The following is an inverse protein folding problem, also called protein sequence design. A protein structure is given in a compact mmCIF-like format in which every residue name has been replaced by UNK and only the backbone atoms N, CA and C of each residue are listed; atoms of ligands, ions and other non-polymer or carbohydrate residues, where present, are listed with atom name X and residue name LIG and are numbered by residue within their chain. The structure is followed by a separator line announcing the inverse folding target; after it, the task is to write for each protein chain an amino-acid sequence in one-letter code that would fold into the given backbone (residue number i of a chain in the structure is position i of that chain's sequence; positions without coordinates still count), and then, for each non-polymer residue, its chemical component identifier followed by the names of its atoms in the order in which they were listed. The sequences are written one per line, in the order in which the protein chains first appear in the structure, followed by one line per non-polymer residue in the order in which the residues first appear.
data_IF_454246749805
#
_entry.id   IF_454246749805
#
_cell.length_a   1.000
_cell.length_b   1.000
_cell.length_c   1.000
_cell.angle_alpha   90.00
_cell.angle_beta   90.00
_cell.angle_gamma   90.00
#
_symmetry.space_group_name_H-M   'P 1'
#
loop_
_entity.id
_entity.type
_entity.pdbx_description
1 polymer ?
#
# COMPACT_ATOMS: atom_id res chain seq x y z
N UNK A 1 22.49 1.72 2.05
CA UNK A 1 22.02 0.72 2.14
C UNK A 1 21.61 0.87 3.57
N UNK A 2 20.00 0.00 4.16
CA UNK A 2 20.03 -0.08 5.83
C UNK A 2 19.49 -1.09 6.08
N UNK A 3 19.61 -1.73 7.32
CA UNK A 3 18.90 -3.29 7.26
C UNK A 3 18.27 -2.90 8.50
N UNK A 4 16.24 -2.99 8.71
CA UNK A 4 15.47 -2.77 9.73
C UNK A 4 15.62 -4.07 10.17
N UNK A 5 15.24 -4.06 11.34
CA UNK A 5 14.97 -5.28 12.27
C UNK A 5 13.24 -5.17 13.24
N UNK A 6 12.62 -5.78 13.79
CA UNK A 6 11.57 -5.56 14.75
C UNK A 6 12.79 -4.79 15.84
N UNK A 7 12.14 -3.45 15.96
CA UNK A 7 12.49 -2.57 16.72
C UNK A 7 11.97 -3.08 18.54
N UNK A 8 11.32 -3.95 18.37
CA UNK A 8 10.73 -4.06 19.85
C UNK A 8 9.49 -5.22 19.52
N UNK A 9 9.71 -6.46 20.30
CA UNK A 9 9.03 -7.36 20.80
C UNK A 9 8.18 -6.94 21.32
N UNK A 10 7.13 -7.58 21.81
CA UNK A 10 5.99 -7.85 22.79
C UNK A 10 6.29 -8.78 24.04
N UNK A 11 6.04 -8.27 25.03
CA UNK A 11 6.01 -9.06 25.88
C UNK A 11 5.10 -10.17 26.21
N UNK A 12 5.08 -11.25 25.45
CA UNK A 12 4.17 -12.66 25.66
C UNK A 12 4.96 -13.46 26.18
N UNK A 13 4.14 -14.53 26.71
CA UNK A 13 4.22 -15.70 27.50
C UNK A 13 5.48 -16.51 26.45
N UNK A 14 6.63 -16.77 27.22
CA UNK A 14 7.52 -17.70 26.72
C UNK A 14 8.00 -18.66 27.27
N UNK A 15 6.99 -19.05 28.35
CA UNK A 15 7.85 -20.41 29.13
C UNK A 15 6.20 -21.43 28.78
N UNK A 16 6.75 -22.66 28.01
CA UNK A 16 5.56 -23.42 27.97
C UNK A 16 4.66 -24.40 29.47
N UNK A 17 5.65 -24.19 30.33
CA UNK A 17 4.75 -24.43 31.53
C UNK A 17 4.18 -23.40 32.06
N UNK A 18 4.75 -22.53 32.08
CA UNK A 18 3.50 -21.50 31.91
C UNK A 18 2.30 -21.14 31.27
N UNK A 19 2.81 -21.36 30.15
CA UNK A 19 1.40 -21.38 29.00
C UNK A 19 0.28 -22.42 29.31
N UNK A 20 0.94 -23.80 29.80
CA UNK A 20 -0.30 -24.54 29.94
C UNK A 20 -0.98 -24.75 30.99
N UNK A 21 -0.11 -24.42 32.52
CA UNK A 21 -0.65 -23.67 34.01
C UNK A 21 -1.73 -22.78 33.30
N UNK A 22 -1.71 -21.79 32.22
CA UNK A 22 -2.50 -20.57 32.59
C UNK A 22 -3.55 -21.16 31.49
N UNK A 23 -3.31 -21.95 30.54
CA UNK A 23 -4.76 -22.44 30.02
C UNK A 23 -5.24 -23.44 30.68
N UNK A 24 -4.77 -24.77 31.83
CA UNK A 24 -5.86 -25.04 32.38
C UNK A 24 -6.14 -24.47 33.70
N UNK A 25 -5.85 -23.26 34.38
CA UNK A 25 -6.48 -22.33 35.15
C UNK A 25 -7.80 -21.65 34.78
N UNK A 26 -7.40 -20.46 33.55
CA UNK A 26 -8.64 -20.38 32.56
C UNK A 26 -9.81 -21.31 32.50
N UNK A 27 -9.91 -22.90 32.32
CA UNK A 27 -10.52 -23.65 32.03
C UNK A 27 -11.37 -23.66 33.27
N UNK A 28 -10.40 -24.27 34.49
CA UNK A 28 -10.88 -24.51 35.70
C UNK A 28 -12.21 -23.61 36.12
N UNK A 29 -11.69 -22.31 35.70
CA UNK A 29 -12.44 -20.20 35.95
C UNK A 29 -13.62 -20.59 35.44
N UNK A 30 -13.35 -21.18 34.31
CA UNK A 30 -14.93 -21.41 33.59
C UNK A 30 -15.44 -22.08 33.58
N UNK A 31 -15.18 -23.12 33.80
CA UNK A 31 -16.14 -24.50 33.84
C UNK A 31 -15.93 -25.27 32.54
N UNK A 32 -15.11 -24.59 31.85
CA UNK A 32 -14.93 -25.08 29.97
C UNK A 32 -13.65 -26.23 30.40
N UNK A 33 -14.20 -27.48 29.91
CA UNK A 33 -13.48 -28.60 29.83
C UNK A 33 -12.97 -28.45 28.56
N UNK A 34 -11.88 -28.49 28.40
CA UNK A 34 -10.87 -28.22 26.93
C UNK A 34 -10.46 -29.81 26.17
N UNK A 35 -10.61 -30.04 25.49
CA UNK A 35 -9.94 -31.11 24.84
C UNK A 35 -8.24 -31.34 25.00
N UNK A 36 -7.66 -31.84 26.60
CA UNK A 36 -6.23 -31.50 27.07
C UNK A 36 -5.11 -32.85 26.50
N UNK A 37 -5.89 -33.70 25.66
CA UNK A 37 -5.36 -34.18 25.03
C UNK A 37 -3.87 -33.72 24.13
N UNK A 38 -4.23 -32.81 23.45
CA UNK A 38 -2.77 -32.46 22.76
C UNK A 38 -2.04 -31.95 23.72
N UNK A 39 -1.82 -31.60 25.39
CA UNK A 39 -0.73 -31.62 26.16
C UNK A 39 -0.91 -32.96 27.08
N UNK A 40 -1.94 -33.44 27.46
CA UNK A 40 -2.13 -35.00 28.04
C UNK A 40 -2.73 -35.98 27.34
N UNK A 41 -1.83 -36.79 26.55
CA UNK A 41 -1.85 -38.11 26.33
C UNK A 41 -1.43 -39.17 26.78
N UNK A 42 -1.77 -39.10 28.16
CA UNK A 42 -1.33 -40.02 29.07
C UNK A 42 -2.52 -40.63 30.06
N UNK A 43 -3.26 -40.54 29.69
CA UNK A 43 -4.42 -41.61 30.33
C UNK A 43 -4.67 -40.91 31.72
N UNK A 44 -4.59 -39.60 32.06
CA UNK A 44 -4.45 -39.26 33.49
C UNK A 44 -6.40 -39.25 34.08
N UNK A 45 -6.29 -39.34 35.50
CA UNK A 45 -7.53 -39.66 35.80
C UNK A 45 -8.20 -38.35 35.87
N UNK A 46 -9.38 -38.13 36.11
CA UNK A 46 -9.93 -37.14 35.84
C UNK A 46 -11.06 -37.32 37.23
N UNK A 47 -11.18 -35.76 37.77
CA UNK A 47 -12.45 -35.70 38.42
C UNK A 47 -14.16 -35.96 38.21
N UNK A 48 -14.74 -35.90 38.81
CA UNK A 48 -15.87 -35.57 38.55
C UNK A 48 -16.93 -34.24 37.94
N UNK A 49 -15.76 -33.31 37.65
CA UNK A 49 -16.30 -32.46 36.67
C UNK A 49 -15.16 -32.48 35.47
N UNK A 50 -14.51 -33.32 35.19
CA UNK A 50 -13.84 -33.73 34.27
C UNK A 50 -12.38 -32.82 33.92
N UNK A 51 -12.21 -32.49 34.95
CA UNK A 51 -10.61 -31.98 35.27
C UNK A 51 -9.54 -33.25 35.74
N UNK A 52 -8.52 -33.00 35.43
CA UNK A 52 -7.02 -33.94 36.03
C UNK A 52 -7.02 -33.78 37.20
N UNK A 53 -6.55 -34.90 37.98
CA UNK A 53 -6.03 -35.09 39.37
C UNK A 53 -4.79 -34.86 39.40
N UNK A 54 -4.10 -33.49 40.14
CA UNK A 54 -2.34 -33.51 40.22
C UNK A 54 -1.65 -33.20 38.94
N UNK A 55 -2.29 -32.28 38.22
CA UNK A 55 -2.35 -31.80 37.07
C UNK A 55 -0.82 -30.78 36.75
N UNK A 56 -0.69 -30.08 38.23
CA UNK A 56 0.36 -29.07 38.12
C UNK A 56 1.46 -29.88 38.32
N UNK A 57 1.45 -30.91 39.03
CA UNK A 57 2.82 -31.56 38.81
C UNK A 57 2.93 -32.18 37.64
N UNK A 58 2.26 -32.66 37.15
CA UNK A 58 2.53 -33.27 35.70
C UNK A 58 2.80 -32.35 34.64
N UNK A 59 2.36 -30.79 34.71
CA UNK A 59 2.97 -30.30 33.53
C UNK A 59 4.17 -29.96 34.28
N UNK A 60 4.13 -29.88 35.06
CA UNK A 60 6.25 -29.12 35.62
C UNK A 60 7.05 -30.55 35.17
N UNK A 61 6.43 -31.93 35.21
CA UNK A 61 7.70 -33.04 34.84
C UNK A 61 7.68 -33.03 33.76
N UNK A 62 6.50 -32.81 32.85
CA UNK A 62 6.06 -32.81 31.24
C UNK A 62 7.08 -31.18 30.49
N UNK A 63 6.99 -30.06 31.44
CA UNK A 63 7.36 -29.10 30.09
C UNK A 63 8.12 -28.04 30.96
N UNK A 64 8.64 -28.42 32.07
CA UNK A 64 9.65 -27.36 32.88
C UNK A 64 11.06 -26.95 31.48
N UNK A 65 11.40 -27.98 31.31
CA UNK A 65 12.41 -27.81 30.26
C UNK A 65 11.94 -27.98 28.79
N UNK A 66 10.58 -27.43 28.19
CA UNK A 66 9.93 -27.72 26.57
C UNK A 66 10.56 -26.00 26.19
N UNK A 67 11.05 -26.00 24.77
CA UNK A 67 11.28 -25.36 24.23
C UNK A 67 10.33 -24.33 23.88
N UNK A 68 9.84 -23.31 23.96
CA UNK A 68 8.77 -22.77 23.42
C UNK A 68 8.93 -22.07 21.54
N UNK A 69 8.00 -21.73 21.11
CA UNK A 69 8.27 -21.27 20.04
C UNK A 69 7.97 -19.35 20.11
N UNK A 70 8.69 -18.80 19.50
CA UNK A 70 8.74 -17.02 19.03
C UNK A 70 8.25 -16.91 18.00
N UNK A 71 6.85 -16.68 18.11
CA UNK A 71 6.49 -16.61 16.74
C UNK A 71 6.88 -15.16 16.14
N UNK A 72 6.93 -14.34 17.34
CA UNK A 72 7.33 -12.82 17.20
C UNK A 72 8.76 -12.77 15.94
N UNK A 73 9.47 -13.97 16.59
CA UNK A 73 10.95 -14.15 15.67
C UNK A 73 11.00 -15.22 14.68
N UNK A 74 10.02 -16.03 14.77
CA UNK A 74 10.20 -16.73 13.56
C UNK A 74 9.47 -15.80 12.34
N UNK A 75 8.52 -15.17 12.66
CA UNK A 75 7.79 -14.45 11.48
C UNK A 75 8.25 -13.15 10.98
N UNK A 76 9.46 -12.31 12.34
CA UNK A 76 9.56 -10.92 11.86
C UNK A 76 10.88 -10.66 12.37
N UNK A 77 11.84 -12.05 12.73
CA UNK A 77 13.26 -12.14 13.09
C UNK A 77 13.94 -11.76 12.08
N UNK A 78 13.37 -11.57 11.06
CA UNK A 78 14.70 -11.43 10.00
C UNK A 78 15.03 -9.98 9.76
N UNK A 79 15.62 -10.13 8.78
CA UNK A 79 16.33 -8.27 8.43
C UNK A 79 16.13 -7.99 7.34
N UNK A 80 14.90 -6.90 7.08
CA UNK A 80 14.91 -6.02 5.97
C UNK A 80 15.32 -4.93 5.80
N UNK A 81 15.93 -5.30 4.59
CA UNK A 81 17.06 -4.90 3.72
C UNK A 81 16.11 -3.01 2.63
N UNK A 82 16.69 -2.63 2.76
CA UNK A 82 16.48 -0.76 2.63
C UNK A 82 17.91 -0.66 1.24
N UNK A 83 17.53 0.04 0.25
CA UNK A 83 18.83 0.69 -0.65
C UNK A 83 17.79 1.43 -1.30
N UNK A 84 18.85 2.52 -1.69
CA UNK A 84 18.30 3.97 -1.97
C UNK A 84 19.82 4.42 -2.99
N UNK A 85 19.39 4.16 -4.39
CA UNK A 85 20.29 4.86 -5.11
C UNK A 85 19.93 6.17 -6.10
N UNK A 86 20.54 7.39 -6.14
CA UNK A 86 20.16 8.37 -6.78
C UNK A 86 21.63 8.66 -7.80
N UNK A 87 21.25 9.23 -8.76
CA UNK A 87 22.17 9.65 -9.96
C UNK A 87 21.64 10.55 -10.47
N UNK A 88 22.27 11.88 -10.53
CA UNK A 88 21.50 13.37 -10.97
C UNK A 88 22.98 14.07 -12.14
N UNK A 89 22.42 14.08 -12.94
CA UNK A 89 23.65 14.45 -13.96
C UNK A 89 22.50 16.27 -14.41
N UNK A 90 23.33 17.01 -14.12
CA UNK A 90 23.24 18.21 -14.39
C UNK A 90 23.85 18.88 -15.60
N UNK A 91 23.52 19.58 -16.34
CA UNK A 91 24.44 20.18 -17.42
C UNK A 91 24.01 21.43 -18.18
N UNK A 92 24.73 22.52 -18.86
CA UNK A 92 24.11 23.78 -19.34
C UNK A 92 24.83 25.07 -19.64
N UNK A 93 24.02 25.94 -20.39
CA UNK A 93 24.90 27.47 -20.59
C UNK A 93 24.24 28.21 -19.73
N UNK A 94 24.56 29.45 -20.02
CA UNK A 94 23.78 30.67 -19.68
C UNK A 94 22.13 30.71 -19.63
N UNK A 95 22.32 30.24 -20.95
CA UNK A 95 20.65 30.23 -21.31
C UNK A 95 19.70 28.83 -21.34
N UNK A 96 20.64 27.47 -21.46
CA UNK A 96 19.83 26.19 -21.13
C UNK A 96 20.58 25.45 -20.67
N UNK A 97 19.79 25.34 -19.36
CA UNK A 97 19.80 24.27 -18.49
C UNK A 97 19.21 22.69 -18.08
N UNK A 98 19.83 21.64 -18.08
CA UNK A 98 19.24 20.40 -18.33
C UNK A 98 19.30 19.79 -16.73
N UNK A 99 19.19 19.04 -16.64
CA UNK A 99 18.98 18.34 -15.56
C UNK A 99 18.13 16.82 -15.83
N UNK A 100 19.26 15.56 -15.69
CA UNK A 100 18.87 14.28 -15.56
C UNK A 100 18.72 13.81 -13.93
N UNK A 101 17.55 13.04 -13.69
CA UNK A 101 18.12 12.13 -12.40
C UNK A 101 17.20 11.01 -12.90
N UNK A 102 17.86 9.94 -12.02
CA UNK A 102 17.55 8.58 -11.44
C UNK A 102 17.35 8.46 -10.42
N UNK A 103 16.63 7.70 -9.51
CA UNK A 103 16.70 7.26 -8.42
C UNK A 103 15.88 5.79 -8.46
N UNK A 104 16.29 5.14 -7.65
CA UNK A 104 16.23 4.09 -7.26
C UNK A 104 15.68 3.41 -5.68
N UNK A 105 14.37 3.14 -5.36
CA UNK A 105 14.46 2.62 -3.79
C UNK A 105 13.79 1.41 -3.78
N UNK A 106 14.62 0.65 -2.97
CA UNK A 106 14.20 -0.96 -2.80
C UNK A 106 13.93 -1.37 -1.15
N UNK A 107 12.87 -1.82 -0.86
CA UNK A 107 12.56 -1.88 0.33
C UNK A 107 12.10 -3.68 0.20
N UNK A 108 12.94 -4.21 1.07
CA UNK A 108 11.94 -5.58 1.82
C UNK A 108 11.29 -5.75 2.88
N UNK A 109 10.54 -6.46 3.13
CA UNK A 109 9.69 -6.10 4.10
C UNK A 109 10.55 -7.10 5.38
N UNK A 110 9.87 -6.84 6.59
CA UNK A 110 9.85 -7.62 7.66
C UNK A 110 9.35 -8.94 8.05
N UNK A 111 7.90 -9.39 6.94
CA UNK A 111 7.45 -10.35 6.47
C UNK A 111 8.41 -10.81 5.37
N UNK A 112 8.51 -12.43 5.46
CA UNK A 112 8.85 -12.93 3.80
C UNK A 112 7.97 -12.55 2.99
N UNK A 113 8.97 -12.53 1.45
CA UNK A 113 7.94 -12.26 0.29
C UNK A 113 7.27 -10.83 0.21
N UNK A 114 7.74 -10.13 0.76
CA UNK A 114 7.23 -8.38 1.05
C UNK A 114 8.28 -7.94 0.42
N UNK A 115 7.97 -6.84 -0.48
CA UNK A 115 8.52 -6.07 -0.99
C UNK A 115 8.35 -5.10 -1.89
N UNK A 116 8.88 -3.64 -2.24
CA UNK A 116 8.30 -2.88 -2.41
C UNK A 116 9.93 -1.69 -3.45
N UNK A 117 9.69 -1.96 -4.67
CA UNK A 117 10.84 -1.34 -5.74
C UNK A 117 9.67 -0.01 -6.39
N UNK A 118 10.87 0.96 -6.61
CA UNK A 118 10.66 2.06 -7.05
C UNK A 118 11.80 2.52 -8.08
N UNK A 119 11.69 3.07 -9.51
CA UNK A 119 12.51 3.28 -10.46
C UNK A 119 11.81 4.68 -10.56
N UNK A 120 12.22 5.68 -10.48
CA UNK A 120 12.00 6.99 -11.10
C UNK A 120 12.97 7.94 -12.02
N UNK A 121 12.76 7.96 -12.89
CA UNK A 121 13.65 8.83 -13.80
C UNK A 121 12.66 10.45 -13.89
N UNK A 122 13.55 11.30 -14.36
CA UNK A 122 13.24 12.70 -14.48
C UNK A 122 14.23 13.53 -15.16
N UNK A 123 13.58 13.80 -16.26
CA UNK A 123 14.61 14.93 -17.07
C UNK A 123 13.87 16.52 -17.01
N UNK A 124 14.34 17.39 -16.34
CA UNK A 124 14.65 19.15 -16.35
C UNK A 124 14.73 19.80 -17.63
N UNK A 125 14.33 20.50 -18.62
CA UNK A 125 14.97 21.35 -19.03
C UNK A 125 14.04 23.03 -19.19
N UNK A 126 15.03 24.16 -18.74
CA UNK A 126 14.76 25.62 -18.89
C UNK A 126 15.70 26.05 -19.98
N UNK A 127 15.50 27.09 -21.04
CA UNK A 127 16.18 27.33 -21.98
C UNK A 127 15.52 28.64 -22.20
N UNK A 128 16.33 29.64 -22.27
CA UNK A 128 15.95 30.81 -23.07
C UNK A 128 16.53 30.54 -24.07
N UNK A 129 15.22 29.76 -25.27
CA UNK A 129 15.21 29.69 -26.87
C UNK A 129 15.79 30.56 -27.51
N UNK A 130 15.26 32.38 -27.60
CA UNK A 130 15.23 33.21 -27.83
C UNK A 130 15.43 34.48 -26.86
N UNK A 131 15.47 35.79 -27.31
CA UNK A 131 15.60 36.97 -26.62
C UNK A 131 13.86 37.42 -25.88
N UNK A 132 13.66 36.78 -24.66
CA UNK A 132 11.94 37.81 -23.89
C UNK A 132 11.01 35.86 -24.74
N UNK A 133 12.03 34.53 -24.99
CA UNK A 133 10.88 33.15 -25.28
C UNK A 133 12.02 32.24 -24.54
N UNK A 134 11.22 31.96 -23.18
CA UNK A 134 11.38 30.67 -22.29
C UNK A 134 10.75 29.70 -22.51
N UNK A 135 11.56 28.42 -22.52
CA UNK A 135 10.97 27.01 -22.10
C UNK A 135 11.29 26.36 -20.97
N UNK A 136 10.32 25.91 -20.09
CA UNK A 136 10.44 25.37 -18.77
C UNK A 136 9.47 23.79 -19.52
N UNK A 137 10.46 22.46 -18.96
CA UNK A 137 9.91 21.35 -19.73
C UNK A 137 10.78 20.35 -18.32
N UNK A 138 9.86 19.82 -17.32
CA UNK A 138 9.61 18.71 -16.51
C UNK A 138 8.78 17.57 -17.05
N UNK A 139 9.78 17.05 -17.28
CA UNK A 139 9.05 15.03 -17.14
C UNK A 139 9.71 14.26 -16.29
N UNK A 140 8.58 12.90 -15.63
CA UNK A 140 8.86 12.64 -14.91
C UNK A 140 7.85 11.02 -15.51
N UNK A 141 9.16 9.78 -15.23
CA UNK A 141 8.26 8.72 -15.16
C UNK A 141 8.77 7.65 -13.87
N UNK A 142 7.74 7.12 -13.34
CA UNK A 142 7.94 6.37 -12.12
C UNK A 142 6.92 4.66 -12.73
N UNK A 143 7.99 3.93 -11.97
CA UNK A 143 7.25 2.40 -11.89
C UNK A 143 7.63 2.36 -10.62
N UNK A 144 6.81 1.77 -10.22
CA UNK A 144 6.61 0.99 -8.84
C UNK A 144 6.29 -0.54 -9.17
N UNK A 145 6.71 -1.21 -8.11
CA UNK A 145 6.19 -2.94 -7.47
C UNK A 145 5.91 -3.35 -6.63
N UNK A 146 5.33 -3.56 -5.80
CA UNK A 146 4.80 -4.06 -3.99
C UNK A 146 4.71 -5.75 -4.44
N UNK A 147 5.07 -6.35 -3.87
CA UNK A 147 4.99 -7.73 -3.21
C UNK A 147 4.85 -7.89 -2.64
N UNK A 148 3.53 -8.82 -2.21
CA UNK A 148 3.44 -9.22 -1.09
C UNK A 148 2.89 -10.18 -0.65
N UNK A 149 2.61 -11.37 0.82
CA UNK A 149 1.69 -12.46 0.78
C UNK A 149 0.74 -11.73 1.51
N UNK A 150 0.20 -12.74 2.56
CA UNK A 150 -1.01 -12.79 3.00
C UNK A 150 -1.89 -11.13 3.67
N UNK A 151 -2.71 -11.22 3.83
CA UNK A 151 -3.42 -9.85 4.34
C UNK A 151 -2.85 -9.34 6.15
N UNK A 152 -2.92 -8.35 6.10
CA UNK A 152 -2.62 -7.64 7.80
C UNK A 152 -3.17 -8.04 8.75
N UNK A 153 -4.23 -8.88 8.76
CA UNK A 153 -4.17 -10.05 10.22
C UNK A 153 -3.73 -10.92 10.57
N UNK A 154 -2.80 -11.08 9.52
CA UNK A 154 -1.41 -11.80 10.16
C UNK A 154 -1.04 -11.94 11.40
N UNK A 155 -0.83 -10.43 11.76
CA UNK A 155 -0.23 -10.43 12.99
C UNK A 155 -0.80 -10.68 14.15
N UNK A 156 -2.56 -10.49 14.08
CA UNK A 156 -3.43 -11.09 15.02
C UNK A 156 -3.29 -12.28 15.00
N UNK A 157 -2.62 -13.22 14.33
CA UNK A 157 -2.83 -14.69 13.67
C UNK A 157 -1.37 -15.02 14.99
N UNK A 158 -0.60 -14.17 14.27
CA UNK A 158 1.29 -14.46 15.22
C UNK A 158 1.26 -14.51 16.76
N UNK A 159 0.31 -13.34 17.12
CA UNK A 159 0.33 -13.29 18.90
C UNK A 159 -1.05 -14.05 19.27
N UNK A 160 -1.59 -15.07 18.80
CA UNK A 160 -1.97 -16.15 19.21
C UNK A 160 -2.09 -17.61 18.64
N UNK A 161 -0.95 -17.80 18.17
CA UNK A 161 -0.32 -18.90 18.24
C UNK A 161 0.27 -19.55 19.57
N UNK A 162 -0.42 -20.82 20.01
CA UNK A 162 0.29 -21.32 20.78
C UNK A 162 2.03 -21.75 20.73
N UNK A 163 2.42 -21.56 21.68
CA UNK A 163 4.17 -21.33 21.47
C UNK A 163 4.14 -22.74 21.97
N UNK A 164 3.72 -23.80 21.90
CA UNK A 164 4.03 -25.26 21.55
C UNK A 164 2.96 -25.95 21.39
N UNK A 165 2.98 -26.86 20.67
CA UNK A 165 1.95 -28.20 20.01
C UNK A 165 1.58 -29.32 20.85
N UNK A 166 2.50 -29.36 21.99
CA UNK A 166 1.83 -30.19 23.23
C UNK A 166 2.37 -31.59 23.00
N UNK A 167 1.62 -32.57 23.02
CA UNK A 167 1.96 -33.73 22.72
C UNK A 167 1.69 -34.68 21.40
N UNK A 168 1.56 -33.55 20.69
CA UNK A 168 0.87 -33.67 19.19
C UNK A 168 1.80 -33.50 17.83
N UNK A 169 2.60 -32.20 18.15
CA UNK A 169 3.45 -31.75 16.88
C UNK A 169 4.33 -31.31 17.80
N UNK A 170 5.43 -31.70 16.68
CA UNK A 170 7.16 -30.97 17.36
C UNK A 170 6.82 -29.99 16.92
N UNK A 171 7.65 -29.16 17.41
CA UNK A 171 8.45 -27.31 16.82
C UNK A 171 8.37 -27.91 15.36
N UNK A 172 9.55 -28.53 15.02
CA UNK A 172 9.39 -28.58 13.28
C UNK A 172 8.19 -28.32 12.69
N UNK A 173 7.32 -29.39 12.99
CA UNK A 173 5.98 -29.60 12.41
C UNK A 173 4.83 -28.31 12.59
N UNK A 174 5.38 -27.72 14.11
CA UNK A 174 4.45 -26.30 14.29
C UNK A 174 4.56 -24.97 13.51
N UNK A 175 5.88 -25.13 12.84
CA UNK A 175 6.84 -24.02 11.64
C UNK A 175 6.55 -24.61 10.62
N UNK A 176 6.50 -25.60 9.93
CA UNK A 176 6.42 -26.44 8.36
C UNK A 176 4.91 -26.26 8.04
N UNK A 177 4.59 -27.46 8.97
CA UNK A 177 3.20 -27.89 8.46
C UNK A 177 1.71 -26.85 9.28
N UNK A 178 0.67 -27.37 8.51
CA UNK A 178 -0.86 -26.45 9.03
C UNK A 178 -1.26 -27.67 10.20
N UNK A 179 -0.66 -27.10 11.87
CA UNK A 179 -1.10 -27.67 12.58
C UNK A 179 -2.38 -27.24 13.17
N UNK A 180 -3.10 -27.89 13.96
CA UNK A 180 -3.83 -26.76 14.44
C UNK A 180 -4.07 -27.49 16.02
N UNK A 181 -4.02 -26.85 16.97
CA UNK A 181 -3.84 -27.08 18.60
C UNK A 181 -5.13 -26.22 18.67
N UNK A 182 -6.51 -27.14 18.81
CA UNK A 182 -7.74 -26.53 19.58
C UNK A 182 -7.54 -26.30 21.48
N UNK A 183 -6.98 -25.33 21.86
CA UNK A 183 -7.45 -25.63 23.57
C UNK A 183 -8.47 -25.03 23.47
N UNK A 184 -9.83 -24.69 23.34
CA UNK A 184 -11.15 -24.40 23.34
C UNK A 184 -11.93 -25.17 23.34
N UNK A 185 -11.93 -26.19 22.73
CA UNK A 185 -12.97 -27.28 22.62
C UNK A 185 -14.06 -26.48 21.25
N UNK A 186 -14.67 -27.94 20.81
CA UNK A 186 -15.69 -27.26 18.96
C UNK A 186 -15.79 -26.25 19.03
N UNK A 187 -16.20 -25.62 19.90
CA UNK A 187 -16.94 -24.17 19.95
C UNK A 187 -16.40 -22.63 19.23
N UNK A 188 -14.72 -23.00 19.42
CA UNK A 188 -14.19 -21.81 19.26
C UNK A 188 -13.74 -21.57 17.83
N UNK A 189 -14.13 -21.70 16.94
CA UNK A 189 -14.36 -21.12 15.32
C UNK A 189 -12.54 -20.60 15.65
N UNK A 190 -11.51 -20.65 15.88
CA UNK A 190 -10.47 -19.88 15.73
C UNK A 190 -9.67 -21.59 15.64
N UNK A 191 -9.92 -21.43 14.21
CA UNK A 191 -8.30 -22.12 13.62
C UNK A 191 -7.16 -21.40 13.68
N UNK A 192 -6.21 -21.63 14.52
CA UNK A 192 -4.81 -21.00 14.72
C UNK A 192 -4.43 -21.48 13.42
N UNK A 193 -4.54 -20.55 12.21
CA UNK A 193 -3.07 -21.24 10.82
C UNK A 193 -2.13 -20.38 11.07
N UNK A 194 -1.29 -21.42 10.73
CA UNK A 194 0.34 -21.15 10.39
C UNK A 194 0.50 -19.58 9.96
N UNK A 195 0.99 -18.83 11.10
CA UNK A 195 1.23 -17.73 9.84
C UNK A 195 2.29 -17.69 8.98
N UNK A 196 3.45 -18.22 9.01
CA UNK A 196 4.57 -18.74 8.23
C UNK A 196 3.93 -19.37 6.91
N UNK A 197 3.15 -20.28 6.90
CA UNK A 197 2.17 -20.96 5.62
C UNK A 197 1.25 -19.91 5.15
N UNK A 198 0.57 -19.22 5.90
CA UNK A 198 -0.36 -18.27 5.70
C UNK A 198 0.21 -17.06 4.69
N UNK A 199 1.58 -16.61 5.02
CA UNK A 199 2.30 -15.65 4.33
C UNK A 199 2.59 -15.87 2.90
N UNK A 200 2.66 -17.35 2.45
CA UNK A 200 3.03 -18.13 1.44
C UNK A 200 2.00 -18.42 0.79
N UNK A 201 0.90 -18.92 0.96
CA UNK A 201 -0.51 -19.68 0.74
C UNK A 201 -0.87 -18.60 0.09
N UNK A 202 -0.79 -17.06 -0.24
CA UNK A 202 -1.36 -15.77 -0.28
C UNK A 202 -0.18 -15.18 -1.38
N UNK A 203 -0.31 -14.88 -2.86
CA UNK A 203 0.56 -13.85 -3.25
C UNK A 203 -0.60 -12.35 -3.71
N UNK A 204 0.22 -11.69 -3.55
CA UNK A 204 -0.33 -10.45 -4.26
C UNK A 204 0.84 -9.44 -4.48
N UNK A 205 0.47 -8.98 -6.19
CA UNK A 205 1.34 -7.60 -6.99
C UNK A 205 0.74 -6.56 -7.38
N UNK A 206 1.35 -5.82 -7.16
CA UNK A 206 0.96 -4.30 -7.81
C UNK A 206 2.27 -3.96 -8.30
N UNK A 207 1.96 -3.53 -9.63
CA UNK A 207 2.64 -2.55 -10.45
C UNK A 207 2.04 -1.89 -10.86
N UNK A 208 2.21 -0.70 -10.53
CA UNK A 208 1.91 1.12 -11.42
C UNK A 208 3.05 2.00 -11.55
N UNK A 209 2.61 2.39 -13.18
CA UNK A 209 3.43 3.36 -13.88
C UNK A 209 2.86 4.49 -13.35
N UNK A 210 3.45 5.80 -14.09
CA UNK A 210 3.44 7.11 -14.26
C UNK A 210 3.98 7.52 -15.02
N UNK A 211 3.48 8.34 -15.78
CA UNK A 211 3.99 9.49 -16.66
C UNK A 211 3.60 10.69 -16.88
N UNK A 212 4.67 11.45 -16.45
CA UNK A 212 3.82 12.99 -16.30
C UNK A 212 5.15 14.02 -16.87
N UNK A 213 4.50 14.67 -17.86
CA UNK A 213 5.00 16.33 -18.33
C UNK A 213 4.27 17.50 -17.62
N UNK A 214 5.02 18.50 -17.45
CA UNK A 214 4.84 19.78 -17.57
C UNK A 214 5.67 20.78 -18.63
N UNK A 215 4.98 21.21 -19.08
CA UNK A 215 5.73 22.07 -20.06
C UNK A 215 5.03 23.87 -19.79
N UNK A 216 5.86 24.56 -20.51
CA UNK A 216 5.47 26.00 -20.01
C UNK A 216 6.64 26.88 -21.07
N UNK A 217 5.34 27.19 -21.66
CA UNK A 217 6.51 28.39 -22.90
C UNK A 217 5.94 30.08 -22.71
N UNK A 218 6.87 30.96 -22.27
CA UNK A 218 7.13 32.09 -22.07
C UNK A 218 7.14 33.34 -23.26
N UNK A 219 6.59 34.27 -23.03
CA UNK A 219 6.91 35.43 -24.31
C UNK A 219 6.59 36.79 -23.94
N UNK A 220 7.92 37.59 -23.60
CA UNK A 220 8.08 39.08 -23.03
C UNK A 220 7.74 39.78 -24.81
N UNK A 221 6.97 40.70 -24.35
CA UNK A 221 6.61 41.57 -25.66
C UNK A 221 6.39 42.65 -24.97
N UNK A 222 6.65 43.83 -25.96
CA UNK A 222 5.89 45.27 -25.83
C UNK A 222 6.84 45.95 -24.07
N UNK A 223 7.71 45.38 -23.87
CA UNK A 223 8.47 45.64 -22.48
C UNK A 223 7.55 45.30 -21.33
N UNK A 224 6.64 45.56 -21.03
CA UNK A 224 5.40 45.73 -20.03
C UNK A 224 4.56 43.93 -19.85
N UNK A 225 4.12 42.95 -21.03
CA UNK A 225 3.81 42.10 -21.47
C UNK A 225 4.63 40.97 -21.44
N UNK A 226 3.82 40.21 -20.46
CA UNK A 226 4.32 38.62 -20.42
C UNK A 226 3.45 37.78 -20.65
N UNK A 227 3.27 36.84 -21.70
CA UNK A 227 2.21 36.08 -22.12
C UNK A 227 2.75 34.37 -22.20
N UNK A 228 2.20 33.63 -21.15
CA UNK A 228 2.69 32.01 -21.06
C UNK A 228 1.65 31.24 -21.55
N UNK A 229 1.57 30.43 -21.89
CA UNK A 229 0.82 29.21 -22.26
C UNK A 229 1.89 27.56 -21.01
N UNK A 230 1.11 27.13 -20.16
CA UNK A 230 1.66 26.06 -19.59
C UNK A 230 0.94 24.71 -19.97
N UNK A 231 0.96 24.24 -20.23
CA UNK A 231 0.21 22.53 -19.68
C UNK A 231 0.98 21.30 -19.12
N UNK A 232 0.54 20.55 -18.57
CA UNK A 232 0.51 19.11 -17.93
C UNK A 232 -0.70 18.09 -18.41
N UNK A 233 0.26 17.19 -18.59
CA UNK A 233 -0.07 16.09 -18.87
C UNK A 233 0.47 14.63 -17.76
N UNK A 234 -0.65 13.82 -17.08
CA UNK A 234 -0.27 13.39 -16.52
C UNK A 234 -1.05 12.04 -16.75
N UNK A 235 -0.25 10.35 -16.69
CA UNK A 235 -1.15 9.23 -16.98
C UNK A 235 -0.51 8.48 -15.98
N UNK A 236 -1.75 7.33 -15.37
CA UNK A 236 -1.14 6.60 -14.23
C UNK A 236 -2.08 5.25 -15.10
N UNK A 237 -1.28 4.33 -14.64
CA UNK A 237 -1.48 2.73 -15.30
C UNK A 237 -1.32 1.85 -14.03
N UNK A 238 -2.03 1.24 -13.02
CA UNK A 238 -1.81 0.33 -12.21
C UNK A 238 -2.53 -1.37 -12.83
N UNK A 239 -1.61 -2.03 -12.32
CA UNK A 239 -2.13 -3.59 -12.27
C UNK A 239 -1.69 -4.37 -10.94
N UNK A 240 -3.29 -4.68 -10.35
CA UNK A 240 -3.32 -5.62 -8.80
C UNK A 240 -3.45 -7.07 -9.64
N UNK A 241 -2.60 -7.94 -8.51
CA UNK A 241 -3.33 -9.14 -9.06
C UNK A 241 -2.82 -10.31 -7.25
N UNK A 242 -4.23 -11.05 -7.09
CA UNK A 242 -3.72 -11.70 -5.92
C UNK A 242 -3.73 -13.03 -6.08
N UNK A 243 -3.53 -14.13 -5.71
CA UNK A 243 -4.05 -15.80 -5.66
C UNK A 243 -3.57 -16.51 -4.19
N UNK A 244 -4.91 -17.17 -3.90
CA UNK A 244 -4.74 -17.64 -2.71
C UNK A 244 -4.93 -19.55 -3.00
N UNK A 245 -3.86 -20.28 -2.51
CA UNK A 245 -3.52 -21.53 -2.28
C UNK A 245 -4.80 -22.22 -1.31
N UNK A 246 -4.60 -23.83 -2.02
CA UNK A 246 -5.25 -24.58 -0.97
C UNK A 246 -4.93 -24.68 0.56
N UNK A 247 -3.85 -24.04 1.10
CA UNK A 247 -2.97 -23.64 2.27
C UNK A 247 -3.27 -22.39 3.05
N UNK A 248 -4.55 -21.61 1.95
CA UNK A 248 -4.79 -20.28 2.70
C UNK A 248 -5.61 -20.79 3.40
N UNK A 249 -6.12 -19.73 4.73
CA UNK A 249 -7.28 -19.94 6.13
C UNK A 249 -8.60 -20.12 4.82
N UNK A 250 -8.64 -19.24 3.90
CA UNK A 250 -10.00 -19.28 3.70
C UNK A 250 -10.61 -20.17 2.86
N UNK A 251 -9.64 -21.23 1.68
CA UNK A 251 -9.28 -22.46 1.51
C UNK A 251 -10.09 -23.26 2.43
N UNK A 252 -8.74 -23.67 3.46
CA UNK A 252 -9.23 -24.16 4.65
C UNK A 252 -10.57 -24.47 5.40
N UNK A 253 -11.17 -23.05 5.86
CA UNK A 253 -12.49 -22.54 6.31
C UNK A 253 -13.92 -23.52 5.73
N UNK A 254 -13.41 -23.36 3.95
CA UNK A 254 -14.52 -23.37 2.86
C UNK A 254 -13.99 -24.05 1.92
N UNK A 255 -13.21 -25.20 1.86
CA UNK A 255 -12.72 -25.88 0.68
C UNK A 255 -13.93 -25.97 -0.64
N UNK A 256 -15.23 -26.08 -0.32
CA UNK A 256 -16.11 -26.72 -1.36
C UNK A 256 -16.75 -25.19 -1.96
N UNK A 257 -16.93 -24.44 -1.38
CA UNK A 257 -17.77 -23.24 -1.76
C UNK A 257 -16.55 -22.06 -1.82
N UNK A 258 -15.28 -21.80 -1.23
CA UNK A 258 -14.77 -20.46 -1.20
C UNK A 258 -13.43 -21.20 -2.33
N UNK A 259 -12.82 -22.35 -1.86
CA UNK A 259 -12.22 -22.85 -2.18
C UNK A 259 -10.64 -22.03 -2.99
N UNK A 260 -9.30 -22.31 -4.04
CA UNK A 260 -8.20 -21.20 -4.33
C UNK A 260 -9.57 -20.16 -4.59
N UNK A 261 -8.83 -18.85 -4.81
CA UNK A 261 -9.15 -17.76 -5.16
C UNK A 261 -8.27 -16.62 -5.90
N UNK A 262 -8.71 -15.78 -6.75
CA UNK A 262 -7.80 -15.02 -7.76
C UNK A 262 -8.70 -13.61 -7.75
N UNK A 263 -7.51 -12.67 -8.03
CA UNK A 263 -8.33 -11.66 -8.59
C UNK A 263 -7.13 -10.93 -9.59
N UNK A 264 -8.06 -10.41 -10.60
CA UNK A 264 -6.66 -9.06 -11.20
C UNK A 264 -7.59 -7.92 -11.22
N UNK A 265 -7.06 -7.14 -11.00
CA UNK A 265 -7.87 -5.27 -11.35
C UNK A 265 -6.58 -4.39 -11.98
N UNK A 266 -7.20 -3.57 -13.44
CA UNK A 266 -6.38 -2.78 -13.57
C UNK A 266 -7.19 -1.48 -12.79
N UNK A 267 -6.38 -0.73 -13.45
CA UNK A 267 -6.85 0.58 -13.02
C UNK A 267 -6.26 1.72 -14.15
N UNK A 268 -6.90 2.62 -14.96
CA UNK A 268 -6.03 3.41 -15.97
C UNK A 268 -6.46 5.04 -15.89
N UNK A 269 -5.71 6.17 -15.61
CA UNK A 269 -6.00 7.34 -15.71
C UNK A 269 -5.56 8.10 -16.17
N UNK A 270 -5.87 9.53 -17.17
CA UNK A 270 -4.94 10.50 -17.33
C UNK A 270 -5.98 11.51 -17.33
N UNK A 271 -4.94 13.04 -16.75
CA UNK A 271 -5.73 14.11 -16.79
C UNK A 271 -4.46 15.30 -17.66
N UNK A 272 -4.95 16.13 -18.07
CA UNK A 272 -4.64 17.30 -18.52
C UNK A 272 -4.73 18.54 -18.05
N UNK A 273 -3.63 20.09 -17.95
CA UNK A 273 -4.67 20.75 -17.78
C UNK A 273 -3.46 21.91 -18.92
N UNK A 274 -4.34 23.06 -19.16
CA UNK A 274 -3.49 24.24 -19.91
C UNK A 274 -4.33 25.57 -19.45
N UNK A 275 -3.10 25.77 -19.36
CA UNK A 275 -3.42 27.45 -18.75
C UNK A 275 -2.70 28.42 -19.59
N UNK A 276 -3.35 29.43 -19.61
CA UNK A 276 -3.16 30.95 -20.44
C UNK A 276 -2.68 32.18 -19.69
N UNK A 277 -1.82 32.68 -19.71
CA UNK A 277 -2.03 33.68 -18.90
C UNK A 277 -1.80 35.08 -19.50
N UNK A 278 -2.17 35.91 -19.36
CA UNK A 278 -1.42 37.31 -19.72
C UNK A 278 -1.00 38.45 -18.76
N UNK A 279 0.29 38.93 -18.58
CA UNK A 279 0.77 39.63 -17.58
C UNK A 279 1.08 41.13 -18.02
N UNK A 280 0.35 41.85 -17.13
CA UNK A 280 1.14 43.27 -17.87
C UNK A 280 1.56 43.78 -16.14
N UNK A 281 3.04 44.67 -16.77
CA UNK A 281 3.56 44.80 -15.09
C UNK A 281 4.22 46.20 -15.61
N UNK A 282 3.99 47.50 -15.09
CA UNK A 282 4.17 48.85 -15.22
C UNK A 282 3.94 49.34 -14.02
N UNK A 283 5.26 50.35 -13.96
CA UNK A 283 5.53 51.68 -12.56
C UNK A 283 4.97 53.12 -13.53
N UNK A 284 4.26 53.65 -13.07
CA UNK A 284 3.86 54.98 -13.61
C UNK A 284 4.02 56.05 -12.47
N UNK A 285 4.44 57.23 -12.80
CA UNK A 285 4.71 58.15 -12.02
C UNK A 285 6.20 57.70 -11.08
N UNK A 286 7.22 56.91 -10.99
CA UNK A 286 8.19 56.26 -9.74
C UNK A 286 7.48 55.57 -8.79
N UNK A 287 5.46 55.83 -8.43
CA UNK A 287 5.33 55.81 -7.40
C UNK A 287 4.07 54.95 -7.75
N UNK A 288 3.08 54.20 -8.93
CA UNK A 288 2.15 53.47 -9.12
C UNK A 288 2.87 52.26 -9.71
N UNK A 289 2.76 51.14 -8.65
CA UNK A 289 3.13 49.77 -9.73
C UNK A 289 1.80 49.14 -9.95
N UNK A 290 1.73 48.67 -11.15
CA UNK A 290 0.32 48.42 -11.53
C UNK A 290 0.94 46.47 -12.12
N UNK A 291 0.10 45.71 -11.35
CA UNK A 291 0.58 44.27 -11.98
C UNK A 291 -1.21 43.53 -12.64
N UNK A 292 -1.43 43.35 -13.25
CA UNK A 292 -2.62 42.85 -13.78
C UNK A 292 -2.14 41.36 -14.33
N UNK A 293 -3.27 40.75 -14.09
CA UNK A 293 -2.84 39.07 -13.96
C UNK A 293 -4.17 38.43 -15.22
N UNK A 294 -4.28 38.30 -16.51
CA UNK A 294 -6.15 38.24 -16.97
C UNK A 294 -5.45 36.17 -17.19
N UNK A 295 -6.11 35.44 -17.31
CA UNK A 295 -5.84 33.46 -17.03
C UNK A 295 -7.17 32.95 -17.42
N UNK A 296 -6.83 31.88 -18.26
CA UNK A 296 -7.87 30.83 -18.62
C UNK A 296 -7.19 29.76 -18.89
N UNK A 297 -7.88 28.40 -17.97
CA UNK A 297 -7.51 27.50 -17.68
C UNK A 297 -8.50 26.20 -18.04
N UNK A 298 -8.08 25.65 -18.90
CA UNK A 298 -8.58 24.37 -18.99
C UNK A 298 -7.75 22.72 -18.50
N UNK A 299 -9.33 22.36 -17.74
CA UNK A 299 -8.33 20.71 -17.31
C UNK A 299 -9.43 20.03 -17.20
N UNK A 300 -9.17 18.44 -17.61
CA UNK A 300 -9.53 17.11 -18.20
C UNK A 300 -9.20 16.15 -17.17
N UNK A 301 -9.91 15.27 -16.66
CA UNK A 301 -9.81 13.90 -16.07
C UNK A 301 -10.37 12.54 -16.48
N UNK A 302 -10.14 11.89 -16.74
CA UNK A 302 -10.77 10.28 -16.69
C UNK A 302 -9.86 9.48 -16.22
N UNK A 303 -10.86 8.29 -15.65
CA UNK A 303 -10.55 7.22 -14.83
C UNK A 303 -11.16 6.24 -15.65
N UNK A 304 -10.77 5.02 -15.77
CA UNK A 304 -11.54 3.66 -15.76
C UNK A 304 -10.44 2.72 -15.07
N UNK A 305 -11.53 1.70 -14.75
CA UNK A 305 -11.00 0.50 -14.16
C UNK A 305 -11.86 -0.61 -14.04
N UNK A 306 -11.44 -2.19 -14.14
CA UNK A 306 -11.83 -2.98 -14.18
C UNK A 306 -11.33 -4.50 -13.14
N UNK A 307 -12.10 -5.01 -12.76
CA UNK A 307 -11.32 -5.78 -11.88
C UNK A 307 -12.41 -7.46 -11.83
N UNK A 308 -11.86 -8.52 -12.06
CA UNK A 308 -12.60 -9.79 -11.85
C UNK A 308 -11.95 -10.25 -10.61
N UNK A 309 -12.99 -11.03 -10.07
CA UNK A 309 -12.16 -12.11 -8.42
C UNK A 309 -12.78 -13.60 -8.98
N UNK A 310 -12.35 -14.15 -8.61
CA UNK A 310 -12.92 -15.65 -8.73
C UNK A 310 -12.35 -16.61 -7.59
N UNK A 311 -13.18 -17.64 -7.32
CA UNK A 311 -13.19 -18.77 -6.46
C UNK A 311 -13.05 -20.46 -6.99
N UNK A 312 -12.70 -20.98 -6.30
CA UNK A 312 -12.80 -22.47 -6.59
C UNK A 312 -11.79 -22.68 -7.87
N UNK A 313 -10.71 -22.15 -7.61
CA UNK A 313 -9.20 -22.16 -9.06
C UNK A 313 -9.10 -23.61 -8.81
N UNK A 314 -9.03 -24.80 -9.80
CA UNK A 314 -8.78 -25.95 -10.02
C UNK A 314 -7.23 -26.57 -9.49
N UNK A 315 -6.43 -25.32 -10.04
CA UNK A 315 -4.91 -25.86 -10.33
C UNK A 315 -3.79 -24.74 -9.40
N UNK A 316 -3.11 -24.85 -8.08
CA UNK A 316 -2.09 -24.47 -7.02
C UNK A 316 -1.49 -23.90 -8.10
N UNK A 317 -0.76 -24.59 -9.01
CA UNK A 317 0.49 -24.79 -10.05
C UNK A 317 0.63 -23.90 -11.16
N UNK A 318 -0.80 -23.27 -11.47
CA UNK A 318 -0.63 -22.22 -12.27
C UNK A 318 -1.12 -20.65 -11.34
N UNK A 319 -1.33 -20.23 -10.77
CA UNK A 319 -1.47 -19.41 -9.67
C UNK A 319 -2.75 -18.60 -10.32
N UNK A 320 -2.11 -17.21 -10.49
CA UNK A 320 -3.77 -16.33 -11.06
C UNK A 320 -3.11 -16.32 -12.39
N UNK A 321 -2.37 -17.27 -13.25
CA UNK A 321 -1.87 -17.00 -14.76
C UNK A 321 -3.15 -17.61 -15.48
N UNK A 322 -4.26 -18.70 -14.75
CA UNK A 322 -5.41 -19.48 -15.16
C UNK A 322 -6.31 -18.99 -14.30
N UNK A 323 -6.78 -17.37 -14.47
CA UNK A 323 -7.78 -17.06 -13.72
C UNK A 323 -9.28 -17.56 -14.68
N UNK A 324 -9.37 -17.50 -15.71
CA UNK A 324 -10.41 -17.99 -16.01
C UNK A 324 -10.93 -19.11 -16.19
N UNK A 325 -10.03 -20.28 -15.37
CA UNK A 325 -10.44 -21.99 -14.83
C UNK A 325 -11.62 -21.56 -13.59
N UNK A 326 -11.55 -20.38 -12.77
CA UNK A 326 -12.00 -20.05 -11.70
C UNK A 326 -13.53 -19.89 -11.55
N UNK A 327 -14.14 -20.45 -11.21
CA UNK A 327 -15.64 -19.41 -11.35
C UNK A 327 -15.63 -18.08 -10.63
N UNK A 328 -16.60 -17.47 -11.58
CA UNK A 328 -16.76 -15.90 -11.23
C UNK A 328 -17.60 -15.56 -9.84
N UNK A 329 -17.18 -14.66 -9.13
CA UNK A 329 -17.48 -14.41 -7.90
C UNK A 329 -18.10 -12.55 -7.93
N UNK A 330 -17.11 -11.80 -8.75
CA UNK A 330 -17.33 -10.96 -8.83
C UNK A 330 -16.83 -10.29 -9.95
N UNK A 331 -17.48 -9.41 -10.98
CA UNK A 331 -17.04 -8.35 -11.66
C UNK A 331 -17.20 -6.89 -11.61
N UNK A 332 -16.02 -6.11 -11.81
CA UNK A 332 -15.98 -4.88 -11.32
C UNK A 332 -15.75 -3.59 -12.52
N UNK A 333 -16.66 -2.73 -13.10
CA UNK A 333 -16.14 -1.78 -14.20
C UNK A 333 -16.20 -0.18 -13.94
N UNK A 334 -15.65 0.24 -13.88
CA UNK A 334 -15.89 1.63 -13.95
C UNK A 334 -15.18 2.78 -14.37
N UNK A 335 -15.53 3.59 -14.94
CA UNK A 335 -15.40 4.63 -16.09
C UNK A 335 -15.51 6.41 -15.87
N UNK A 336 -15.31 6.93 -15.14
CA UNK A 336 -15.25 8.59 -14.95
C UNK A 336 -14.23 9.86 -15.89
N UNK A 337 -15.49 10.51 -15.69
CA UNK A 337 -14.39 11.98 -16.47
C UNK A 337 -15.58 13.20 -15.75
N UNK A 338 -14.15 14.07 -16.02
CA UNK A 338 -14.30 15.55 -15.56
C UNK A 338 -13.71 16.82 -15.99
N UNK A 339 -14.11 17.68 -16.36
CA UNK A 339 -13.66 18.49 -17.05
C UNK A 339 -14.18 19.96 -16.11
N UNK A 340 -13.28 20.93 -16.11
CA UNK A 340 -13.14 22.40 -15.69
C UNK A 340 -13.18 23.41 -16.56
N UNK A 341 -13.14 24.20 -17.17
CA UNK A 341 -12.64 25.81 -17.30
C UNK A 341 -12.98 26.66 -16.84
N UNK A 342 -12.30 27.45 -16.70
CA UNK A 342 -11.85 28.78 -15.59
C UNK A 342 -11.53 29.57 -16.38
N UNK A 343 -11.59 31.11 -15.68
CA UNK A 343 -11.44 32.60 -16.15
C UNK A 343 -10.96 32.87 -14.99
N UNK A 344 -10.03 33.89 -14.58
CA UNK A 344 -9.26 34.58 -14.06
C UNK A 344 -8.46 35.92 -14.31
N UNK A 345 -8.90 37.01 -13.00
CA UNK A 345 -8.44 38.23 -12.86
C UNK A 345 -7.47 38.80 -11.54
N UNK A 346 -6.34 39.30 -11.81
CA UNK A 346 -5.67 39.52 -10.58
C UNK A 346 -5.28 41.18 -11.07
N UNK A 347 -5.35 41.73 -9.87
CA UNK A 347 -5.26 42.79 -10.42
C UNK A 347 -4.14 43.20 -8.67
N UNK A 348 -2.69 43.75 -9.02
CA UNK A 348 -2.30 44.15 -7.33
C UNK A 348 -1.75 45.88 -8.03
N UNK A 349 -2.03 46.55 -7.28
CA UNK A 349 -1.86 47.68 -7.07
C UNK A 349 -0.70 48.51 -6.13
N UNK A 350 0.28 49.10 -6.26
CA UNK A 350 1.36 49.11 -5.25
C UNK A 350 1.77 51.15 -5.20
N UNK A 351 1.18 51.79 -4.07
CA UNK A 351 1.44 53.02 -4.25
C UNK A 351 2.60 53.43 -3.26
N UNK A 352 3.07 54.15 -3.93
CA UNK A 352 4.66 54.68 -2.91
C UNK A 352 5.15 53.46 -1.81
N UNK A 353 5.32 52.48 -2.45
CA UNK A 353 5.62 51.02 -1.55
C UNK A 353 5.02 50.83 -0.34
N UNK A 354 4.06 51.88 -0.22
CA UNK A 354 3.74 51.78 1.73
C UNK A 354 2.02 51.20 0.92
N UNK A 355 1.34 51.23 0.79
CA UNK A 355 -0.25 51.43 0.35
C UNK A 355 -0.37 49.62 -0.63
N UNK A 356 -0.87 48.82 -0.29
CA UNK A 356 -0.66 47.77 -1.45
C UNK A 356 -2.04 47.13 -1.42
N UNK A 357 -2.76 47.44 -2.73
CA UNK A 357 -4.21 46.56 -3.13
C UNK A 357 -4.43 45.44 -3.93
N UNK A 358 -4.56 44.00 -3.66
CA UNK A 358 -5.01 43.16 -4.42
C UNK A 358 -6.61 42.83 -4.53
N UNK A 359 -6.99 42.57 -5.84
CA UNK A 359 -7.98 42.19 -6.09
C UNK A 359 -8.01 40.88 -6.84
N UNK A 360 -8.94 40.49 -6.63
CA UNK A 360 -9.14 39.00 -7.93
C UNK A 360 -10.52 38.21 -8.03
N UNK A 361 -10.44 37.83 -8.97
CA UNK A 361 -12.08 36.86 -9.85
C UNK A 361 -11.44 36.24 -10.32
N UNK A 362 -12.11 35.08 -10.31
CA UNK A 362 -12.47 33.82 -10.68
C UNK A 362 -13.31 33.34 -10.87
N UNK A 363 -14.11 32.69 -12.21
CA UNK A 363 -14.86 31.97 -12.49
C UNK A 363 -14.62 30.38 -13.46
N UNK A 364 -15.14 28.98 -12.57
CA UNK A 364 -15.19 27.90 -13.31
C UNK A 364 -16.16 27.71 -13.45
N UNK A 365 -16.25 26.51 -14.67
CA UNK A 365 -17.61 25.85 -15.15
C UNK A 365 -17.15 24.77 -14.86
N UNK A 366 -17.81 23.75 -14.18
CA UNK A 366 -17.78 22.40 -13.98
C UNK A 366 -18.80 21.15 -14.38
N UNK A 367 -18.05 20.44 -15.14
CA UNK A 367 -19.23 18.66 -15.77
C UNK A 367 -19.83 18.85 -14.87
N UNK A 368 -19.07 18.63 -13.55
CA UNK A 368 -20.16 17.74 -12.40
C UNK A 368 -21.15 18.20 -12.44
N UNK A 369 -21.46 19.90 -12.62
CA UNK A 369 -22.80 20.13 -12.03
C UNK A 369 -23.82 20.04 -13.53
N UNK A 370 -25.16 20.17 -12.83
CA UNK A 370 -26.51 19.96 -13.72
C UNK A 370 -26.54 20.81 -15.29
N UNK A 371 -26.64 20.46 -16.32
CA UNK A 371 -26.69 21.30 -17.36
C UNK A 371 -27.50 22.16 -16.93
N UNK A 372 -26.94 24.02 -17.27
CA UNK A 372 -27.23 24.90 -17.07
C UNK A 372 -27.23 25.23 -15.78
N UNK A 373 -26.26 25.07 -15.02
CA UNK A 373 -25.98 25.03 -13.67
C UNK A 373 -24.34 25.21 -13.23
N UNK A 374 -23.44 24.91 -14.40
CA UNK A 374 -22.28 24.61 -14.61
C UNK A 374 -21.38 25.39 -14.42
N UNK A 375 -21.72 26.87 -13.98
CA UNK A 375 -20.93 27.81 -13.76
C UNK A 375 -20.91 29.04 -12.32
#
# INVERSE_FOLDING_TARGET
FSFDKLAKKLDLMSNVEDFVKCQYEFAELTGITPTWSAFYDDGMATDATGFYTGVYDRIHERYADASSIDWQDEVFGGYAMTQSHNVNISTGTEKTQVMLSYNYNGQDGLLANHSANKSAFRAKINSELYKGIRLDVNAMFNNKSVDGGGSYSGMKYVLRQPISGGTYFTRDQMLTEQTYVDFRGAESSYTASNPLIQNEASTSNKRSRMFSVNAGLEFDFLKHFTYRIAGSYRWNSSKSTSFSDERSTGYLMDPVNTGMTGSIGNSESYSYQITNTLNYNQTFAKKHKVNLLLGHEVSYSEDESNSISVKQMPYPNHGIDDISLGNVEEKKSGHGHSGIVSAFLRANYTFDERYLLTATLRADGSSKFAKGHQW
#
